data_IF_016167390487
#
_entry.id   IF_016167390487
#
_cell.length_a   1.000
_cell.length_b   1.000
_cell.length_c   1.000
_cell.angle_alpha   90.00
_cell.angle_beta   90.00
_cell.angle_gamma   90.00
#
_symmetry.space_group_name_H-M   'P 1'
#
loop_
_entity.id
_entity.type
_entity.pdbx_description
1 polymer ?
#
# COMPACT_ATOMS: atom_id res chain seq x y z
N UNK A 1 -13.08 18.10 14.20
CA UNK A 1 -13.61 18.33 12.82
C UNK A 1 -15.59 18.24 12.94
N UNK A 2 -16.04 17.24 13.50
CA UNK A 2 -17.26 16.87 13.18
C UNK A 2 -17.85 18.12 14.13
N UNK A 3 -17.60 18.61 15.44
CA UNK A 3 -18.44 19.90 16.04
C UNK A 3 -18.23 20.99 15.09
N UNK A 4 -16.48 21.23 14.59
CA UNK A 4 -16.26 22.09 13.72
C UNK A 4 -17.73 22.39 12.67
N UNK A 5 -18.00 21.62 11.98
CA UNK A 5 -19.13 21.52 10.64
C UNK A 5 -19.90 21.76 11.10
N UNK A 6 -20.64 21.10 12.08
CA UNK A 6 -21.86 21.74 13.40
C UNK A 6 -21.95 22.99 14.01
N UNK A 7 -21.21 23.46 14.16
CA UNK A 7 -20.61 25.26 14.25
C UNK A 7 -21.17 26.03 13.07
N UNK A 8 -20.31 25.45 12.04
CA UNK A 8 -19.93 26.22 11.01
C UNK A 8 -19.86 25.54 9.77
N UNK A 9 -21.10 25.25 8.48
CA UNK A 9 -20.82 24.63 7.69
C UNK A 9 -20.43 24.39 6.15
N UNK A 10 -20.25 26.01 6.12
CA UNK A 10 -19.52 26.71 4.94
C UNK A 10 -18.60 26.75 5.63
N UNK A 11 -17.77 26.30 6.44
CA UNK A 11 -16.14 26.26 6.69
C UNK A 11 -15.44 24.85 5.88
N UNK A 12 -15.68 25.23 4.64
CA UNK A 12 -14.69 24.43 4.18
C UNK A 12 -13.56 23.76 4.52
N UNK A 13 -12.42 24.01 5.51
CA UNK A 13 -11.34 23.85 5.89
C UNK A 13 -11.58 22.52 6.81
N UNK A 14 -12.69 22.82 7.32
CA UNK A 14 -13.52 21.37 8.56
C UNK A 14 -13.72 20.46 8.03
N UNK A 15 -14.36 20.36 6.41
CA UNK A 15 -14.62 19.28 5.81
C UNK A 15 -13.16 18.70 5.28
N UNK A 16 -12.42 19.13 4.95
CA UNK A 16 -10.61 18.70 4.12
C UNK A 16 -10.20 17.89 5.18
N UNK A 17 -9.99 18.97 6.24
CA UNK A 17 -9.12 18.08 7.59
C UNK A 17 -10.03 17.00 8.07
N UNK A 18 -11.44 16.81 8.18
CA UNK A 18 -11.96 15.57 8.34
C UNK A 18 -11.78 14.31 6.88
N UNK A 19 -11.61 15.17 5.67
CA UNK A 19 -11.37 14.20 4.61
C UNK A 19 -9.82 13.27 4.53
N UNK A 20 -9.21 14.22 5.10
CA UNK A 20 -7.80 13.18 5.36
C UNK A 20 -7.14 12.66 6.24
N UNK A 21 -8.09 13.07 8.02
CA UNK A 21 -8.13 12.54 9.04
C UNK A 21 -8.35 10.77 8.55
N UNK A 22 -9.51 10.93 8.20
CA UNK A 22 -10.13 9.38 7.49
C UNK A 22 -9.71 8.89 6.31
N UNK A 23 -9.13 9.39 5.52
CA UNK A 23 -8.29 8.60 4.23
C UNK A 23 -7.75 8.08 4.99
N UNK A 24 -6.16 9.04 5.60
CA UNK A 24 -5.38 8.51 6.00
C UNK A 24 -5.33 7.42 7.18
N UNK A 25 -6.28 6.91 7.70
CA UNK A 25 -6.76 5.93 8.70
C UNK A 25 -7.40 4.75 7.48
N UNK A 26 -7.22 4.74 6.59
CA UNK A 26 -7.98 3.45 5.58
C UNK A 26 -9.20 3.24 6.28
N UNK A 27 -9.79 4.50 6.57
CA UNK A 27 -11.29 4.12 7.71
C UNK A 27 -12.32 4.96 6.74
N UNK A 28 -13.76 4.72 6.71
CA UNK A 28 -14.96 5.49 6.57
C UNK A 28 -14.15 5.88 4.96
N UNK A 29 -13.58 5.35 4.14
CA UNK A 29 -12.89 6.37 3.14
C UNK A 29 -14.16 6.77 2.20
N UNK A 30 -15.38 6.27 1.98
CA UNK A 30 -16.46 7.03 0.86
C UNK A 30 -17.08 8.21 1.86
N UNK A 31 -16.88 8.11 3.29
CA UNK A 31 -17.16 9.69 4.04
C UNK A 31 -15.85 10.44 3.66
N UNK A 32 -14.89 9.82 3.55
CA UNK A 32 -13.61 10.47 3.20
C UNK A 32 -13.41 11.70 1.95
N UNK A 33 -13.91 10.60 1.15
CA UNK A 33 -14.50 11.04 -0.03
C UNK A 33 -15.32 12.53 -0.26
N UNK A 34 -16.67 11.97 -0.07
CA UNK A 34 -17.67 12.50 0.40
C UNK A 34 -17.54 14.23 1.16
N UNK A 35 -16.35 14.12 2.47
CA UNK A 35 -15.98 15.21 3.17
C UNK A 35 -14.68 16.25 2.15
N UNK A 36 -13.82 15.66 1.60
CA UNK A 36 -13.47 16.03 0.54
C UNK A 36 -13.86 17.25 -0.41
N UNK A 37 -15.24 15.90 -1.32
CA UNK A 37 -15.84 17.08 -2.37
C UNK A 37 -16.44 17.79 -1.94
N UNK A 38 -16.72 17.65 -0.48
CA UNK A 38 -17.66 19.16 0.37
C UNK A 38 -17.21 20.22 0.44
N UNK A 39 -15.32 20.30 0.71
CA UNK A 39 -14.75 21.31 0.99
C UNK A 39 -13.99 21.81 -0.71
N UNK A 40 -14.16 20.82 -1.76
CA UNK A 40 -14.08 21.10 -3.17
C UNK A 40 -15.06 21.90 -3.75
N UNK A 41 -16.39 21.89 -2.93
CA UNK A 41 -18.29 22.41 -3.47
C UNK A 41 -17.69 23.88 -2.85
N UNK A 42 -17.62 23.87 -1.52
CA UNK A 42 -17.10 25.36 -0.71
C UNK A 42 -16.48 26.29 -1.11
N UNK A 43 -15.20 25.77 -1.62
CA UNK A 43 -14.03 26.63 -2.12
C UNK A 43 -13.18 25.86 -3.13
N UNK A 44 -14.17 25.77 -4.83
CA UNK A 44 -13.94 25.40 -5.86
C UNK A 44 -12.41 26.26 -6.71
N UNK A 45 -11.98 26.64 -6.14
CA UNK A 45 -10.63 27.65 -6.29
C UNK A 45 -8.97 26.91 -5.66
N UNK A 46 -9.73 26.33 -4.78
CA UNK A 46 -8.14 25.66 -3.98
C UNK A 46 -8.50 24.46 -4.31
N UNK A 47 -6.45 24.34 -4.57
CA UNK A 47 -6.51 23.27 -5.31
C UNK A 47 -5.74 22.18 -4.45
N UNK A 48 -5.49 22.62 -3.33
CA UNK A 48 -5.09 21.76 -2.21
C UNK A 48 -5.89 20.86 -2.08
N UNK A 49 -7.54 21.24 -1.78
CA UNK A 49 -8.19 20.23 -1.47
C UNK A 49 -8.78 19.34 -3.25
N UNK A 50 -8.24 19.29 -3.56
CA UNK A 50 -8.98 18.72 -4.79
C UNK A 50 -6.95 17.79 -4.76
N UNK A 51 -5.71 17.95 -4.54
CA UNK A 51 -4.88 16.56 -4.07
C UNK A 51 -5.73 16.10 -2.88
N UNK A 52 -6.20 16.47 -2.10
CA UNK A 52 -6.63 16.06 -1.11
C UNK A 52 -7.54 14.87 -1.15
N UNK A 53 -8.74 15.05 -2.19
CA UNK A 53 -9.51 14.26 -2.49
C UNK A 53 -9.16 13.52 -3.87
N UNK A 54 -7.91 13.58 -4.48
CA UNK A 54 -7.12 12.60 -5.23
C UNK A 54 -6.66 11.95 -4.45
N UNK A 55 -5.87 12.33 -3.26
CA UNK A 55 -5.16 10.96 -2.77
C UNK A 55 -6.29 9.88 -2.01
N UNK A 56 -7.37 10.56 -1.10
CA UNK A 56 -8.51 9.83 -0.73
C UNK A 56 -9.03 8.50 -2.04
N UNK A 57 -9.17 9.20 -3.41
CA UNK A 57 -9.53 8.62 -4.40
C UNK A 57 -8.49 7.14 -4.71
N UNK A 58 -7.17 7.51 -4.40
CA UNK A 58 -6.07 6.66 -4.50
C UNK A 58 -6.27 5.61 -3.50
N UNK A 59 -6.41 6.15 -2.81
CA UNK A 59 -6.35 5.11 -1.17
C UNK A 59 -7.49 4.54 -1.22
N UNK A 60 -8.73 4.79 -2.20
CA UNK A 60 -10.20 3.68 -2.98
C UNK A 60 -9.73 3.07 -3.77
N UNK A 61 -8.43 3.14 -4.31
CA UNK A 61 -8.12 2.21 -5.04
C UNK A 61 -8.97 2.67 -6.60
N UNK A 62 -9.29 4.06 -6.21
CA UNK A 62 -9.85 4.94 -7.94
C UNK A 62 -8.87 5.51 -8.36
N UNK A 63 -7.87 4.91 -9.22
CA UNK A 63 -7.02 6.07 -9.47
C UNK A 63 -7.30 6.75 -11.24
N UNK A 64 -8.32 6.15 -11.82
CA UNK A 64 -9.01 6.77 -13.35
C UNK A 64 -9.46 8.42 -12.03
N UNK A 65 -10.25 7.93 -11.53
CA UNK A 65 -11.11 9.43 -10.94
C UNK A 65 -10.11 10.37 -10.36
N UNK A 66 -9.00 9.82 -9.63
CA UNK A 66 -7.80 10.33 -8.80
C UNK A 66 -7.08 11.27 -10.38
N UNK A 67 -6.93 10.80 -10.96
CA UNK A 67 -6.16 11.49 -12.51
C UNK A 67 -7.15 12.46 -12.88
N UNK A 68 -8.38 12.36 -13.19
CA UNK A 68 -9.35 13.31 -13.76
C UNK A 68 -9.38 14.57 -12.82
N UNK A 69 -9.65 14.58 -11.35
CA UNK A 69 -9.63 15.44 -10.16
C UNK A 69 -8.20 16.68 -10.22
N UNK A 70 -6.93 15.57 -10.34
CA UNK A 70 -5.49 15.93 -10.40
C UNK A 70 -5.48 16.96 -11.56
N UNK A 71 -5.87 16.89 -13.02
CA UNK A 71 -6.49 17.29 -14.00
C UNK A 71 -6.73 19.00 -14.15
N UNK A 72 -7.98 18.68 -13.81
CA UNK A 72 -8.43 19.70 -12.96
C UNK A 72 -8.04 20.94 -12.40
N UNK A 73 -7.25 20.11 -10.98
CA UNK A 73 -6.22 20.23 -10.29
C UNK A 73 -5.44 21.65 -10.83
N UNK A 74 -4.74 20.70 -11.73
CA UNK A 74 -3.95 21.46 -12.56
C UNK A 74 -3.92 22.97 -13.55
N UNK A 75 -5.53 22.91 -14.10
CA UNK A 75 -6.10 23.86 -14.52
C UNK A 75 -5.96 25.33 -13.61
N UNK A 76 -6.07 24.48 -12.30
CA UNK A 76 -6.64 25.79 -11.37
C UNK A 76 -4.83 26.19 -10.61
N UNK A 77 -4.19 25.43 -11.07
CA UNK A 77 -2.71 26.27 -10.24
C UNK A 77 -2.60 27.44 -11.03
N UNK A 78 -2.30 28.19 -9.99
CA UNK A 78 -1.54 29.60 -10.00
C UNK A 78 -0.18 29.95 -9.78
N UNK A 79 0.88 29.10 -8.75
CA UNK A 79 1.83 29.35 -8.57
C UNK A 79 3.43 28.12 -9.49
N UNK A 80 3.82 28.55 -9.51
CA UNK A 80 5.10 27.42 -9.75
C UNK A 80 4.98 26.03 -8.92
N UNK A 81 5.10 26.48 -7.58
CA UNK A 81 4.60 25.50 -6.44
C UNK A 81 3.88 24.94 -6.27
N UNK A 82 2.32 25.41 -6.52
CA UNK A 82 1.28 24.54 -6.98
C UNK A 82 1.43 23.73 -7.89
N UNK A 83 2.15 23.89 -8.94
CA UNK A 83 2.11 23.42 -10.54
C UNK A 83 2.73 22.32 -10.78
N UNK A 84 4.08 22.19 -9.91
CA UNK A 84 5.26 21.19 -9.57
C UNK A 84 4.16 20.25 -8.77
N UNK A 85 3.95 20.83 -7.78
CA UNK A 85 2.95 19.81 -6.71
C UNK A 85 1.84 18.95 -7.32
N UNK A 86 0.86 19.69 -8.34
CA UNK A 86 0.08 18.97 -9.12
C UNK A 86 0.30 17.93 -10.02
N UNK A 87 0.99 18.31 -10.66
CA UNK A 87 1.88 17.35 -11.89
C UNK A 87 3.24 16.53 -11.21
N UNK A 88 3.37 16.46 -10.13
CA UNK A 88 4.01 15.28 -9.45
C UNK A 88 2.51 14.31 -8.82
N UNK A 89 1.94 14.77 -8.49
CA UNK A 89 1.06 14.03 -8.54
C UNK A 89 0.43 13.39 -9.67
N UNK A 90 -0.12 13.97 -10.41
CA UNK A 90 -0.84 13.75 -11.54
C UNK A 90 -0.31 12.37 -12.30
N UNK A 91 1.46 12.64 -12.54
CA UNK A 91 2.62 11.36 -12.77
C UNK A 91 2.37 10.20 -11.58
N UNK A 92 1.99 10.30 -10.16
CA UNK A 92 2.08 9.41 -9.47
C UNK A 92 0.62 8.37 -9.60
N UNK A 93 -0.14 9.03 -9.84
CA UNK A 93 -1.71 9.06 -9.89
C UNK A 93 -1.77 7.90 -11.33
N UNK A 94 -0.97 8.27 -12.34
CA UNK A 94 -1.37 7.76 -14.04
C UNK A 94 -0.23 6.33 -13.47
N UNK A 95 0.53 6.25 -12.78
CA UNK A 95 1.39 5.01 -12.63
C UNK A 95 0.73 3.71 -12.21
N UNK A 96 0.05 4.62 -10.60
CA UNK A 96 -0.80 3.81 -10.15
C UNK A 96 -1.79 3.28 -10.68
N UNK A 97 -2.07 3.93 -11.91
CA UNK A 97 -3.39 3.46 -12.99
C UNK A 97 -3.22 2.61 -13.66
N UNK A 98 -2.03 2.57 -14.79
CA UNK A 98 -1.45 1.83 -15.28
C UNK A 98 -1.09 0.42 -14.70
N UNK A 99 -0.42 0.60 -13.56
CA UNK A 99 0.04 -0.65 -12.90
C UNK A 99 -1.40 -1.39 -12.44
N UNK A 100 -2.10 -0.80 -12.17
CA UNK A 100 -3.60 -1.33 -12.18
C UNK A 100 -4.10 -2.00 -13.14
N UNK A 101 -4.25 -1.38 -14.23
CA UNK A 101 -4.65 -1.86 -15.33
C UNK A 101 -3.96 -2.86 -16.24
N UNK A 102 -2.30 -3.34 -15.56
CA UNK A 102 -1.64 -4.27 -15.99
C UNK A 102 -1.96 -5.51 -15.36
N UNK A 103 -2.62 -5.37 -14.02
CA UNK A 103 -2.27 -6.05 -13.06
C UNK A 103 -4.13 -7.18 -13.49
N UNK A 104 -4.71 -6.12 -13.95
CA UNK A 104 -6.58 -6.21 -14.57
C UNK A 104 -6.10 -7.21 -15.70
N UNK A 105 -5.51 -7.13 -16.44
CA UNK A 105 -5.23 -7.04 -17.88
C UNK A 105 -4.72 -8.69 -17.81
N UNK A 106 -3.40 -8.74 -17.23
CA UNK A 106 -2.99 -10.18 -16.68
C UNK A 106 -3.76 -11.04 -15.80
N UNK A 107 -4.68 -10.53 -14.82
CA UNK A 107 -5.77 -11.90 -14.80
C UNK A 107 -7.06 -11.96 -15.88
N UNK A 108 -7.14 -11.10 -16.68
CA UNK A 108 -8.30 -11.08 -17.39
C UNK A 108 -7.79 -12.32 -18.89
N UNK A 109 -6.05 -12.17 -18.56
CA UNK A 109 -6.12 -13.19 -19.41
C UNK A 109 -5.77 -14.44 -18.94
N UNK A 110 -5.69 -14.72 -17.44
CA UNK A 110 -5.62 -15.98 -16.49
C UNK A 110 -6.57 -16.18 -16.74
N UNK A 111 -7.54 -15.15 -16.72
CA UNK A 111 -9.27 -16.35 -16.45
C UNK A 111 -10.06 -16.72 -17.47
N UNK A 112 -9.13 -16.21 -19.14
CA UNK A 112 -9.95 -16.62 -20.49
C UNK A 112 -9.48 -17.73 -20.85
N UNK A 113 -8.22 -18.11 -19.99
CA UNK A 113 -7.94 -19.18 -20.66
C UNK A 113 -8.83 -20.91 -19.99
N UNK A 114 -9.25 -21.41 -20.93
CA UNK A 114 -10.63 -22.80 -20.87
C UNK A 114 -9.64 -23.47 -19.68
N UNK A 115 -10.21 -24.16 -19.00
CA UNK A 115 -9.63 -25.55 -18.41
C UNK A 115 -9.85 -26.07 -19.21
N UNK A 116 -8.43 -26.66 -20.00
CA UNK A 116 -8.49 -27.87 -21.02
C UNK A 116 -8.27 -29.46 -20.48
N UNK A 117 -9.61 -29.91 -20.22
CA UNK A 117 -9.88 -31.35 -19.68
C UNK A 117 -9.38 -31.96 -20.18
N UNK A 118 -9.19 -32.86 -18.94
CA UNK A 118 -8.20 -34.27 -18.84
C UNK A 118 -8.54 -34.73 -20.44
N UNK A 119 -7.67 -35.70 -20.92
CA UNK A 119 -7.40 -37.10 -21.56
C UNK A 119 -6.50 -37.67 -21.63
N UNK A 120 -6.66 -38.55 -20.44
CA UNK A 120 -5.59 -40.11 -20.89
C UNK A 120 -5.10 -40.57 -21.83
N UNK A 121 -3.98 -40.07 -22.06
CA UNK A 121 -3.51 -41.37 -23.08
C UNK A 121 -1.81 -42.10 -22.21
N UNK A 122 -1.79 -42.93 -21.54
CA UNK A 122 -0.59 -43.66 -21.01
C UNK A 122 0.16 -43.65 -22.66
N UNK A 123 1.73 -43.40 -22.57
CA UNK A 123 2.95 -44.44 -23.36
C UNK A 123 3.97 -44.04 -22.80
N UNK A 124 4.94 -44.66 -22.06
CA UNK A 124 6.02 -45.04 -22.00
C UNK A 124 6.85 -44.66 -22.91
N UNK A 125 7.81 -43.82 -22.54
CA UNK A 125 9.16 -43.44 -23.88
C UNK A 125 10.01 -42.95 -22.27
N UNK A 126 11.18 -43.83 -22.24
CA UNK A 126 12.41 -43.17 -21.89
C UNK A 126 13.09 -42.05 -21.90
N UNK A 127 13.61 -41.05 -21.20
CA UNK A 127 14.82 -40.45 -21.05
C UNK A 127 15.30 -39.28 -20.82
N UNK A 128 15.37 -39.04 -19.81
CA UNK A 128 16.48 -38.31 -19.29
C UNK A 128 16.10 -37.15 -17.89
N UNK A 129 16.54 -37.56 -17.06
CA UNK A 129 16.97 -36.46 -15.94
C UNK A 129 16.44 -35.34 -15.81
N UNK A 130 16.30 -34.65 -14.36
CA UNK A 130 16.50 -33.28 -13.76
C UNK A 130 15.03 -32.74 -14.58
N UNK A 131 14.30 -32.71 -13.28
CA UNK A 131 13.18 -31.18 -12.89
C UNK A 131 12.52 -31.22 -11.78
N UNK A 132 13.49 -30.29 -11.13
CA UNK A 132 12.86 -29.68 -9.85
C UNK A 132 11.20 -29.35 -9.74
N UNK A 133 10.70 -29.72 -8.20
CA UNK A 133 9.15 -29.29 -8.02
C UNK A 133 8.87 -28.10 -8.82
N UNK A 134 7.91 -28.00 -9.71
CA UNK A 134 7.61 -26.62 -10.14
C UNK A 134 7.01 -25.86 -8.75
N UNK A 135 7.13 -24.72 -8.00
CA UNK A 135 6.72 -23.63 -7.27
C UNK A 135 5.57 -23.27 -8.12
N UNK A 136 4.75 -23.69 -7.07
CA UNK A 136 3.48 -22.82 -7.30
C UNK A 136 3.54 -21.28 -6.53
N UNK A 137 3.53 -20.25 -7.21
CA UNK A 137 3.22 -19.03 -6.79
C UNK A 137 1.65 -19.03 -6.28
N UNK A 138 1.54 -19.27 -5.45
CA UNK A 138 0.59 -19.12 -4.20
C UNK A 138 0.22 -17.52 -3.80
N UNK A 139 -0.82 -16.61 -3.91
CA UNK A 139 -1.03 -15.88 -4.03
C UNK A 139 -1.40 -15.62 -2.07
N UNK A 140 -0.57 -14.99 -1.34
CA UNK A 140 -1.11 -14.27 0.20
C UNK A 140 -2.13 -14.36 0.45
N UNK A 141 -3.23 -15.57 0.71
CA UNK A 141 -4.20 -15.08 1.19
C UNK A 141 -4.45 -14.85 2.36
N UNK A 142 -4.52 -13.35 2.76
CA UNK A 142 -5.00 -12.90 4.53
C UNK A 142 -5.62 -13.77 5.37
N UNK A 143 -5.48 -14.15 6.55
CA UNK A 143 -5.85 -15.21 7.22
C UNK A 143 -5.86 -15.07 8.48
N UNK A 144 -7.05 -14.18 9.23
CA UNK A 144 -6.94 -14.36 10.65
C UNK A 144 -6.43 -13.02 11.58
N UNK A 145 -6.75 -12.76 12.89
CA UNK A 145 -6.16 -11.49 13.02
C UNK A 145 -4.68 -10.55 12.80
N UNK A 146 -4.35 -9.78 12.88
CA UNK A 146 -3.32 -9.13 12.91
C UNK A 146 -2.48 -9.46 14.14
N UNK A 147 -1.25 -10.13 14.06
CA UNK A 147 -0.33 -10.57 15.37
C UNK A 147 0.94 -9.18 15.44
N UNK A 148 1.24 -9.11 16.66
CA UNK A 148 2.76 -8.60 16.97
C UNK A 148 3.67 -9.63 17.66
N UNK A 149 5.20 -9.00 16.96
CA UNK A 149 5.88 -9.72 17.61
C UNK A 149 7.04 -8.78 18.09
N UNK A 150 7.57 -8.84 19.04
CA UNK A 150 8.88 -7.60 19.51
C UNK A 150 10.05 -8.72 19.52
N UNK A 151 11.26 -8.57 19.03
CA UNK A 151 12.56 -9.34 18.75
C UNK A 151 13.48 -8.48 17.90
N UNK A 152 14.79 -8.89 17.79
CA UNK A 152 15.48 -8.52 16.94
C UNK A 152 15.27 -8.60 15.54
N UNK A 153 15.47 -7.67 14.88
CA UNK A 153 15.20 -7.47 13.56
C UNK A 153 17.35 -8.37 12.84
N UNK A 154 16.46 -9.14 11.58
CA UNK A 154 17.82 -9.87 10.96
C UNK A 154 17.42 -10.59 9.64
N UNK A 155 18.40 -10.29 9.01
CA UNK A 155 18.54 -11.32 7.27
C UNK A 155 17.50 -10.30 6.26
N UNK A 156 17.92 -9.29 6.21
CA UNK A 156 17.45 -7.81 6.07
C UNK A 156 17.87 -8.33 4.51
N UNK A 157 16.63 -8.37 3.51
CA UNK A 157 17.02 -8.33 1.99
C UNK A 157 16.36 -7.46 1.45
N UNK A 158 16.41 -6.38 0.52
CA UNK A 158 16.29 -5.54 -0.01
C UNK A 158 16.00 -6.06 -1.25
N UNK A 159 15.07 -6.05 -2.98
CA UNK A 159 15.42 -6.41 -3.94
C UNK A 159 14.34 -4.98 -4.66
N UNK A 160 14.88 -4.33 -5.35
CA UNK A 160 13.89 -2.66 -5.56
C UNK A 160 13.17 -2.57 -4.28
N UNK A 161 12.06 -2.51 -4.67
CA UNK A 161 10.72 -1.98 -3.25
C UNK A 161 10.27 -3.71 -2.26
N UNK A 162 10.65 -4.33 -3.27
CA UNK A 162 10.70 -5.71 -1.78
C UNK A 162 11.35 -5.48 -0.72
N UNK A 163 10.86 -5.88 0.79
CA UNK A 163 11.92 -6.38 1.60
C UNK A 163 11.30 -7.70 2.26
N UNK A 164 12.03 -8.74 2.69
CA UNK A 164 12.50 -10.06 3.44
C UNK A 164 12.99 -9.57 4.36
N UNK A 165 12.37 -9.85 5.45
CA UNK A 165 13.65 -9.53 7.24
C UNK A 165 12.70 -10.69 8.07
N UNK A 166 13.67 -11.04 8.69
CA UNK A 166 13.44 -11.81 9.82
C UNK A 166 13.31 -11.22 11.46
N UNK A 167 12.08 -11.55 12.23
CA UNK A 167 12.27 -11.12 13.51
C UNK A 167 12.53 -11.76 14.47
N UNK A 168 13.43 -12.43 15.32
CA UNK A 168 14.20 -13.07 16.50
C UNK A 168 13.19 -12.50 17.57
N UNK A 169 12.65 -13.41 18.29
CA UNK A 169 11.72 -13.58 19.49
C UNK A 169 12.37 -14.87 20.65
N UNK A 170 13.39 -14.62 21.28
CA UNK A 170 13.26 -15.55 21.88
C UNK A 170 14.26 -17.05 21.14
N UNK A 171 13.49 -17.92 21.17
CA UNK A 171 13.93 -18.87 20.36
C UNK A 171 13.65 -19.20 18.90
N UNK A 172 12.29 -18.53 18.72
CA UNK A 172 11.12 -17.83 17.24
C UNK A 172 11.88 -17.25 16.60
N UNK A 173 11.88 -17.26 15.28
CA UNK A 173 12.85 -16.51 14.12
C UNK A 173 11.12 -16.82 13.28
N UNK A 174 10.16 -15.66 13.27
CA UNK A 174 9.63 -15.23 12.19
C UNK A 174 9.65 -14.91 11.00
N UNK A 175 10.15 -15.16 9.53
CA UNK A 175 10.06 -14.59 8.45
C UNK A 175 9.23 -13.76 7.99
N UNK A 176 9.27 -13.03 7.74
CA UNK A 176 8.67 -11.39 6.84
C UNK A 176 8.48 -11.34 5.61
N UNK A 177 7.46 -11.17 4.74
CA UNK A 177 7.96 -10.26 3.41
C UNK A 177 6.41 -8.81 2.99
N UNK A 178 7.23 -8.07 2.54
CA UNK A 178 6.51 -7.16 2.15
C UNK A 178 7.44 -7.12 0.38
N UNK A 179 5.63 -6.95 -0.35
CA UNK A 179 6.52 -6.56 -1.55
C UNK A 179 6.29 -4.78 -2.08
N UNK A 180 6.26 -4.17 -1.14
CA UNK A 180 6.62 -2.50 -1.32
C UNK A 180 6.43 -2.48 0.26
N UNK A 181 7.75 -1.85 0.48
CA UNK A 181 8.72 -1.45 1.95
C UNK A 181 8.13 -0.02 2.01
N UNK A 182 7.51 0.84 0.65
CA UNK A 182 7.26 2.48 0.88
C UNK A 182 5.75 2.71 1.13
N UNK A 183 5.17 0.97 1.44
CA UNK A 183 3.58 0.90 1.92
C UNK A 183 3.96 0.60 3.13
N UNK A 184 5.38 0.48 3.79
CA UNK A 184 5.00 0.32 5.64
C UNK A 184 5.37 1.28 6.27
N UNK A 185 4.75 0.97 7.54
CA UNK A 185 4.29 2.53 8.66
C UNK A 185 5.94 1.88 9.52
N UNK A 186 6.89 3.08 9.45
CA UNK A 186 8.06 3.09 10.18
C UNK A 186 7.67 3.87 11.55
N UNK A 187 8.32 3.36 12.43
CA UNK A 187 7.81 4.38 13.77
C UNK A 187 9.28 3.84 14.59
N UNK A 188 9.54 5.20 15.52
CA UNK A 188 10.43 4.97 16.37
C UNK A 188 10.16 5.47 17.64
N UNK A 189 10.22 4.28 18.83
CA UNK A 189 9.69 4.39 20.19
C UNK A 189 10.62 4.19 21.02
N UNK A 190 11.34 5.59 22.24
CA UNK A 190 11.73 6.15 22.78
C UNK A 190 13.41 6.74 22.47
N UNK A 191 13.62 7.40 20.89
CA UNK A 191 14.39 7.97 20.39
C UNK A 191 14.11 8.78 18.97
N UNK A 192 14.88 9.56 18.57
CA UNK A 192 14.85 10.59 17.76
C UNK A 192 15.31 9.99 16.40
N UNK A 193 14.91 9.43 15.23
CA UNK A 193 16.13 9.06 14.09
C UNK A 193 16.67 10.26 13.93
N UNK A 194 18.05 10.72 13.60
CA UNK A 194 18.99 11.31 13.19
C UNK A 194 18.69 11.97 11.58
N UNK A 195 18.41 11.11 10.60
CA UNK A 195 18.34 11.29 9.72
C UNK A 195 17.14 10.45 9.41
N UNK A 196 16.97 10.41 7.90
CA UNK A 196 15.39 9.56 7.36
C UNK A 196 15.84 8.33 7.08
N UNK A 197 15.41 7.39 7.83
CA UNK A 197 15.62 5.94 8.11
C UNK A 197 15.29 5.14 6.49
N UNK A 198 16.46 4.51 6.28
CA UNK A 198 16.75 3.69 5.04
C UNK A 198 16.36 2.08 5.29
N UNK A 199 15.28 1.82 5.48
CA UNK A 199 14.75 0.23 5.53
C UNK A 199 15.79 -0.52 5.85
N UNK A 200 16.41 -0.56 4.14
CA UNK A 200 17.20 -1.76 3.85
C UNK A 200 19.02 -1.50 4.69
N UNK A 201 19.28 -0.67 5.00
CA UNK A 201 20.11 -0.50 5.82
C UNK A 201 20.31 0.00 7.37
N UNK A 202 18.88 0.27 7.87
CA UNK A 202 18.92 0.78 8.86
C UNK A 202 18.45 -0.14 9.82
N UNK A 203 17.51 -1.17 9.58
CA UNK A 203 17.04 -2.19 10.23
C UNK A 203 17.34 -3.23 10.78
N UNK A 204 18.48 -3.34 10.49
CA UNK A 204 18.69 -5.23 10.56
C UNK A 204 19.89 -4.69 11.97
N UNK A 205 19.98 -5.58 12.55
CA UNK A 205 20.23 -5.67 13.97
C UNK A 205 19.13 -4.78 14.96
N UNK A 206 18.31 -4.26 14.98
CA UNK A 206 17.56 -3.08 15.54
C UNK A 206 16.54 -4.12 16.23
N UNK A 207 16.33 -3.94 17.65
CA UNK A 207 14.95 -4.19 18.59
C UNK A 207 13.70 -3.41 17.69
N UNK A 208 12.87 -4.57 17.76
CA UNK A 208 11.50 -3.40 17.05
C UNK A 208 10.55 -4.53 17.67
N UNK A 209 9.43 -4.21 17.24
CA UNK A 209 8.20 -4.42 17.80
C UNK A 209 7.14 -4.31 16.46
N UNK A 210 6.80 -5.66 15.57
CA UNK A 210 6.66 -5.46 14.33
C UNK A 210 4.76 -5.97 14.42
N UNK A 211 4.15 -5.65 13.63
CA UNK A 211 2.94 -5.93 13.17
C UNK A 211 2.68 -6.80 12.03
N UNK A 212 2.12 -7.84 11.82
CA UNK A 212 2.06 -8.60 10.49
C UNK A 212 0.84 -10.10 11.01
N UNK A 213 0.78 -10.35 9.72
CA UNK A 213 -0.31 -11.45 8.94
C UNK A 213 0.20 -12.49 8.56
N UNK A 214 -1.11 -13.72 8.87
CA UNK A 214 -0.14 -14.94 8.59
C UNK A 214 -1.39 -14.99 7.29
N UNK A 215 -0.58 -16.20 6.51
CA UNK A 215 -1.38 -16.73 5.38
C UNK A 215 -2.65 -17.50 5.75
N UNK A 216 -3.61 -17.86 5.19
CA UNK A 216 -3.99 -18.97 4.85
C UNK A 216 -3.47 -20.20 4.61
N UNK A 217 -2.23 -20.01 3.85
CA UNK A 217 -1.84 -20.73 3.51
C UNK A 217 -0.33 -21.32 4.33
N UNK A 218 0.07 -21.90 4.85
CA UNK A 218 1.08 -22.52 6.16
C UNK A 218 2.43 -22.22 5.56
N UNK A 219 2.17 -22.46 4.49
CA UNK A 219 3.58 -22.49 3.69
C UNK A 219 4.15 -20.85 3.17
N UNK A 220 3.20 -20.28 3.05
CA UNK A 220 3.74 -18.70 3.03
C UNK A 220 4.22 -17.79 3.43
N UNK A 221 5.28 -17.11 3.39
CA UNK A 221 5.79 -16.11 3.99
C UNK A 221 5.01 -15.14 4.96
N UNK A 222 4.95 -14.79 6.36
CA UNK A 222 3.90 -14.00 6.74
C UNK A 222 3.93 -12.21 6.38
N UNK A 223 3.39 -11.71 5.80
CA UNK A 223 2.93 -10.56 5.57
C UNK A 223 3.27 -9.05 6.52
N UNK A 224 4.54 -8.43 6.07
CA UNK A 224 5.03 -7.25 7.06
C UNK A 224 3.72 -6.01 6.81
N UNK A 225 3.36 -6.08 8.15
CA UNK A 225 2.14 -4.56 7.94
C UNK A 225 3.37 -3.45 8.54
N UNK A 226 3.69 -2.99 9.84
CA UNK A 226 4.13 -2.07 10.35
C UNK A 226 5.74 -2.63 10.94
N UNK A 227 6.56 -1.78 10.98
CA UNK A 227 7.57 -1.82 12.26
C UNK A 227 8.04 -0.42 13.13
N UNK A 228 7.96 -0.78 14.75
CA UNK A 228 8.17 -0.38 15.57
C UNK A 228 9.71 -0.10 15.94
N UNK A 229 10.59 0.82 15.83
CA UNK A 229 12.07 0.81 15.93
C UNK A 229 12.15 0.94 17.93
N UNK A 230 12.72 0.31 18.73
CA UNK A 230 12.94 0.55 19.79
C UNK A 230 14.71 1.10 20.14
N UNK A 231 14.79 1.70 21.30
CA UNK A 231 15.98 1.80 21.74
C UNK A 231 16.81 0.63 22.44
#
# INVERSE_FOLDING_TARGET
MRRAIQLNPSFAPSFDRLAVFLGSRHRELDEAHIMGLTAVSLEPSNVSYRMNVANVLMEMERGKDAVMVLQVAAKLAKTPQETEWVENALMHAQEFEADRERINTEQRLINTQPAAGNSTTVSAGTGENETRPRLVRRDFVAHGPRRFVTGLIQDVHCNSENIDLAIKSGAKTIPLHSDNYYKISFTALGFQPSSDLKPCSDLEGRPAKIEYEESADKAATARLLSVELHK
#
